data_IF_809324565936
#
_entry.id   IF_809324565936
#
_cell.length_a   1.000
_cell.length_b   1.000
_cell.length_c   1.000
_cell.angle_alpha   90.00
_cell.angle_beta   90.00
_cell.angle_gamma   90.00
#
_symmetry.space_group_name_H-M   'P 1'
#
loop_
_entity.id
_entity.type
_entity.pdbx_description
1 polymer ?
#
# COMPACT_ATOMS: atom_id res chain seq x y z
N UNK A 1 -1.96 -14.88 9.17
CA UNK A 1 -2.86 -14.96 7.75
C UNK A 1 -2.61 -13.07 7.07
N UNK A 2 -2.39 -13.14 6.01
CA UNK A 2 -1.88 -11.80 5.30
C UNK A 2 -0.97 -12.42 4.22
N UNK A 3 -0.15 -13.34 4.15
CA UNK A 3 0.78 -13.82 2.76
C UNK A 3 0.42 -13.35 1.45
N UNK A 4 -0.93 -13.31 1.20
CA UNK A 4 -1.00 -13.13 -0.35
C UNK A 4 -0.17 -12.30 -1.10
N UNK A 5 -0.80 -10.63 -0.40
CA UNK A 5 0.09 -9.64 -1.13
C UNK A 5 1.78 -9.66 -0.95
N UNK A 6 2.13 -10.14 0.03
CA UNK A 6 4.12 -10.42 -0.15
C UNK A 6 4.05 -11.53 -1.21
N UNK A 7 3.80 -12.26 -1.20
CA UNK A 7 4.18 -13.60 -2.45
C UNK A 7 4.04 -13.07 -3.31
N UNK A 8 2.68 -12.25 -4.23
CA UNK A 8 2.48 -11.87 -4.95
C UNK A 8 3.60 -11.11 -5.49
N UNK A 9 3.64 -9.94 -4.94
CA UNK A 9 5.08 -8.93 -4.84
C UNK A 9 6.58 -10.07 -4.95
N UNK A 10 6.81 -11.20 -4.72
CA UNK A 10 8.04 -11.96 -4.81
C UNK A 10 7.44 -12.54 -5.93
N UNK A 11 6.60 -12.93 -6.80
CA UNK A 11 6.51 -13.92 -7.94
C UNK A 11 6.28 -12.95 -8.96
N UNK A 12 6.20 -11.71 -8.68
CA UNK A 12 6.35 -10.88 -9.81
C UNK A 12 7.75 -9.64 -9.84
N UNK A 13 8.45 -10.35 -8.54
CA UNK A 13 9.97 -9.37 -8.75
C UNK A 13 9.62 -7.74 -8.25
N UNK A 14 8.42 -7.23 -7.95
CA UNK A 14 7.65 -6.20 -7.38
C UNK A 14 8.35 -5.61 -6.09
N UNK A 15 8.99 -4.48 -5.89
CA UNK A 15 8.31 -3.93 -4.50
C UNK A 15 7.22 -4.15 -4.05
N UNK A 16 7.48 -4.27 -2.25
CA UNK A 16 6.31 -4.42 -1.35
C UNK A 16 5.97 -3.25 -0.53
N UNK A 17 5.13 -2.77 -0.29
CA UNK A 17 5.12 -2.30 0.64
C UNK A 17 3.67 -2.41 1.63
N UNK A 18 3.76 -3.20 2.98
CA UNK A 18 2.35 -3.96 3.73
C UNK A 18 1.95 -2.80 4.91
N UNK A 19 0.38 -3.46 5.43
CA UNK A 19 0.04 -2.51 6.01
C UNK A 19 -0.42 -1.17 6.11
N UNK A 20 -0.50 -0.51 4.82
CA UNK A 20 -0.27 0.78 5.09
C UNK A 20 -1.93 1.67 5.34
N UNK A 21 -1.39 2.93 5.98
CA UNK A 21 -2.20 3.78 6.74
C UNK A 21 -2.67 4.92 5.62
N UNK A 22 -1.61 5.03 4.64
CA UNK A 22 -1.58 6.70 4.11
C UNK A 22 -1.02 5.89 2.67
N UNK A 23 -1.10 6.47 1.35
CA UNK A 23 -0.63 5.86 0.03
C UNK A 23 -0.47 7.44 -0.86
N UNK A 24 0.21 8.03 -1.17
CA UNK A 24 0.31 9.05 -2.20
C UNK A 24 1.28 8.26 -3.51
N UNK A 25 0.75 8.59 -4.59
CA UNK A 25 1.29 8.09 -5.56
C UNK A 25 1.50 9.59 -6.63
N UNK A 26 2.80 9.37 -6.85
CA UNK A 26 3.20 10.11 -8.08
C UNK A 26 3.33 9.45 -9.43
N UNK A 27 2.43 9.45 -10.17
CA UNK A 27 2.31 8.47 -11.72
C UNK A 27 3.54 9.65 -12.75
N UNK A 28 3.63 10.41 -12.44
CA UNK A 28 4.80 11.75 -13.62
C UNK A 28 6.05 10.64 -13.31
N UNK A 29 6.48 10.88 -11.69
CA UNK A 29 7.81 10.50 -11.37
C UNK A 29 7.58 8.87 -10.93
N UNK A 30 6.70 8.30 -11.26
CA UNK A 30 6.30 6.78 -11.31
C UNK A 30 6.96 6.74 -10.10
N UNK A 31 6.30 7.13 -8.33
CA UNK A 31 6.88 6.69 -7.16
C UNK A 31 5.39 6.90 -6.50
N UNK A 32 5.77 5.79 -5.33
CA UNK A 32 4.51 6.15 -4.11
C UNK A 32 5.46 6.53 -2.25
N UNK A 33 4.77 7.30 -1.91
CA UNK A 33 5.39 7.48 -1.03
C UNK A 33 4.13 6.56 0.27
N UNK A 34 4.42 6.03 0.94
CA UNK A 34 3.35 5.12 2.08
C UNK A 34 3.58 5.00 3.29
N UNK A 35 2.77 5.63 4.03
CA UNK A 35 2.74 5.53 5.41
C UNK A 35 2.53 4.41 5.88
N UNK A 36 2.77 3.26 6.52
CA UNK A 36 2.80 2.17 7.06
C UNK A 36 2.48 1.98 8.69
N UNK A 37 1.46 1.16 9.27
CA UNK A 37 1.82 0.93 10.63
C UNK A 37 2.86 -0.01 10.65
N UNK A 38 3.51 -0.18 11.91
CA UNK A 38 4.86 -1.12 12.56
C UNK A 38 4.58 -1.27 14.16
N UNK A 39 4.74 -2.26 14.80
CA UNK A 39 5.00 -2.27 15.99
C UNK A 39 5.08 -1.35 16.85
N UNK A 40 4.62 -0.36 17.52
CA UNK A 40 4.71 1.11 18.30
C UNK A 40 4.93 2.17 16.97
N UNK A 41 4.08 2.50 15.87
CA UNK A 41 3.96 3.63 15.39
C UNK A 41 3.31 3.49 13.73
N UNK A 42 3.97 4.94 13.39
CA UNK A 42 4.01 4.37 12.01
C UNK A 42 5.53 4.66 11.05
N UNK A 43 5.95 4.16 10.13
CA UNK A 43 6.74 4.36 9.20
C UNK A 43 6.72 5.30 7.64
N UNK A 44 7.26 5.73 7.26
CA UNK A 44 6.91 6.12 5.85
C UNK A 44 8.21 5.66 4.44
N UNK A 45 7.41 5.19 3.61
CA UNK A 45 8.48 5.01 2.62
C UNK A 45 8.61 4.94 1.32
N UNK A 46 9.13 5.31 0.66
CA UNK A 46 9.43 6.01 -0.38
C UNK A 46 9.85 4.47 -1.72
N UNK A 47 8.87 4.67 -2.69
CA UNK A 47 9.02 3.56 -3.23
C UNK A 47 8.77 3.44 -4.80
N UNK A 48 9.43 3.05 -5.62
CA UNK A 48 9.37 3.00 -7.44
C UNK A 48 8.36 1.98 -7.35
N UNK A 49 7.41 2.68 -9.10
CA UNK A 49 6.73 1.61 -9.30
C UNK A 49 7.36 0.73 -10.55
N UNK A 50 6.64 -0.28 -10.40
CA UNK A 50 5.60 -1.09 -10.20
C UNK A 50 5.87 -1.43 -8.95
N UNK A 51 4.84 -1.57 -7.49
CA UNK A 51 4.83 -1.79 -6.14
C UNK A 51 3.50 -2.85 -6.13
N UNK A 52 3.92 -3.60 -5.13
CA UNK A 52 2.62 -4.13 -4.34
C UNK A 52 1.72 -3.50 -2.98
N UNK A 53 0.72 -3.28 -3.03
CA UNK A 53 0.60 -2.65 -1.40
C UNK A 53 -0.31 -3.29 -1.00
N UNK A 54 -0.20 -3.75 0.42
CA UNK A 54 -1.71 -4.26 1.16
C UNK A 54 -1.89 -3.13 2.36
N UNK A 55 -2.96 -2.93 2.55
CA UNK A 55 -3.66 -1.77 3.22
C UNK A 55 -4.27 -2.38 4.44
N UNK A 56 -3.70 -1.30 5.03
CA UNK A 56 -4.56 -1.48 6.67
C UNK A 56 -6.30 -1.01 6.87
N UNK A 57 -6.62 -1.08 7.91
CA UNK A 57 -8.18 -0.50 8.17
C UNK A 57 -7.67 0.85 8.11
N UNK A 58 -6.85 1.24 9.09
CA UNK A 58 -6.66 2.57 8.90
C UNK A 58 -6.73 3.37 7.28
N UNK A 59 -6.27 2.56 6.20
CA UNK A 59 -6.08 3.79 5.09
C UNK A 59 -7.47 4.45 4.90
N UNK A 60 -9.02 4.32 4.66
CA UNK A 60 -9.25 5.03 4.62
C UNK A 60 -11.24 4.12 4.89
N UNK A 61 -12.81 5.26 4.75
CA UNK A 61 -13.99 5.15 5.09
C UNK A 61 -13.67 4.74 3.78
N UNK A 62 -14.11 2.78 3.17
CA UNK A 62 -15.42 2.76 2.27
C UNK A 62 -16.38 3.56 2.27
N UNK A 63 -16.71 4.29 1.04
CA UNK A 63 -18.26 5.01 0.54
C UNK A 63 -19.01 4.03 0.04
N UNK A 64 -20.40 4.40 0.77
CA UNK A 64 -21.50 3.27 -0.24
C UNK A 64 -21.41 3.47 -1.99
N UNK A 65 -21.66 2.40 -1.78
CA UNK A 65 -22.02 2.56 -3.66
C UNK A 65 -23.37 3.32 -3.72
N UNK A 66 -23.82 4.22 -4.59
CA UNK A 66 -25.02 4.76 -4.56
C UNK A 66 -25.33 4.41 -6.83
N UNK A 67 -26.60 4.30 -6.28
CA UNK A 67 -27.12 4.07 -7.54
C UNK A 67 -26.83 5.33 -8.79
N UNK A 68 -26.63 5.11 -9.68
CA UNK A 68 -26.23 5.99 -10.76
C UNK A 68 -27.82 7.06 -11.59
#
# INVERSE_FOLDING_TARGET
AGQTGQMLAGLMDWAQVTFASKVEVDTQRKVANVTREIDGGLEELKCRLPVVITTDLRLNEPRYASLP
#
